data_IF_610204379985
#
_entry.id   IF_610204379985
#
_cell.length_a   1.000
_cell.length_b   1.000
_cell.length_c   1.000
_cell.angle_alpha   90.00
_cell.angle_beta   90.00
_cell.angle_gamma   90.00
#
_symmetry.space_group_name_H-M   'P 1'
#
loop_
_entity.id
_entity.type
_entity.pdbx_description
1 polymer ?
#
# COMPACT_ATOMS: atom_id res chain seq x y z
N UNK A 1 -35.32 50.30 -28.34
CA UNK A 1 -34.45 48.38 -28.16
C UNK A 1 -35.34 47.69 -26.70
N UNK A 2 -36.19 47.40 -26.89
CA UNK A 2 -36.98 46.16 -25.77
C UNK A 2 -36.14 45.56 -24.60
N UNK A 3 -35.82 45.95 -23.03
CA UNK A 3 -35.57 45.47 -22.52
C UNK A 3 -36.20 43.96 -22.08
N UNK A 4 -35.71 42.94 -22.43
CA UNK A 4 -36.04 42.05 -22.41
C UNK A 4 -36.34 41.56 -20.25
N UNK A 5 -37.78 41.97 -19.83
CA UNK A 5 -37.69 41.12 -18.27
C UNK A 5 -37.74 40.37 -18.57
N UNK A 6 -36.51 39.72 -17.23
CA UNK A 6 -36.33 38.07 -17.31
C UNK A 6 -37.12 38.20 -16.11
N UNK A 7 -38.31 36.90 -16.24
CA UNK A 7 -38.74 36.68 -14.94
C UNK A 7 -38.24 35.95 -14.15
N UNK A 8 -38.43 37.17 -12.64
CA UNK A 8 -38.01 36.72 -11.27
C UNK A 8 -38.43 35.32 -11.10
N UNK A 9 -38.87 34.22 -11.28
CA UNK A 9 -38.92 33.16 -10.92
C UNK A 9 -37.43 32.68 -11.59
N UNK A 10 -37.27 32.68 -12.73
CA UNK A 10 -35.75 32.43 -13.07
C UNK A 10 -34.76 32.73 -12.24
N UNK A 11 -34.41 33.86 -11.66
CA UNK A 11 -33.71 33.90 -10.61
C UNK A 11 -33.50 33.32 -9.32
N UNK A 12 -34.74 32.83 -9.28
CA UNK A 12 -35.18 31.74 -8.00
C UNK A 12 -34.38 30.66 -8.03
N UNK A 13 -34.30 30.11 -8.91
CA UNK A 13 -33.97 28.43 -10.06
C UNK A 13 -32.53 28.65 -10.00
N UNK A 14 -32.11 29.96 -10.53
CA UNK A 14 -31.03 30.34 -10.34
C UNK A 14 -30.18 30.35 -8.82
N UNK A 15 -30.66 31.45 -7.98
CA UNK A 15 -30.47 30.64 -6.80
C UNK A 15 -30.26 29.50 -5.94
N UNK A 16 -31.41 28.72 -6.40
CA UNK A 16 -31.72 27.25 -6.04
C UNK A 16 -30.59 26.39 -6.69
N UNK A 17 -29.72 26.69 -7.62
CA UNK A 17 -29.03 25.93 -8.40
C UNK A 17 -27.26 25.84 -8.01
N UNK A 18 -27.53 27.61 -7.51
CA UNK A 18 -25.90 27.53 -7.36
C UNK A 18 -25.71 27.36 -5.57
N UNK A 19 -26.95 27.26 -4.58
CA UNK A 19 -27.20 26.49 -3.39
C UNK A 19 -27.18 24.91 -3.39
N UNK A 20 -27.34 24.54 -4.47
CA UNK A 20 -27.08 22.93 -4.85
C UNK A 20 -25.78 22.58 -5.29
N UNK A 21 -25.10 23.59 -5.84
CA UNK A 21 -23.62 23.56 -6.39
C UNK A 21 -22.72 23.47 -5.23
N UNK A 22 -22.96 24.24 -4.23
CA UNK A 22 -22.62 24.54 -3.54
C UNK A 22 -22.28 23.07 -2.17
N UNK A 23 -23.57 23.03 -2.24
CA UNK A 23 -23.68 21.81 -1.13
C UNK A 23 -22.94 20.44 -1.71
N UNK A 24 -23.21 20.11 -2.77
CA UNK A 24 -22.50 19.28 -3.75
C UNK A 24 -21.27 19.14 -3.71
N UNK A 25 -20.39 20.72 -4.08
CA UNK A 25 -18.98 20.67 -3.28
C UNK A 25 -18.45 20.52 -2.18
N UNK A 26 -19.57 21.14 -0.82
CA UNK A 26 -18.83 20.52 0.18
C UNK A 26 -19.15 19.40 0.46
N UNK A 27 -20.16 18.29 0.11
CA UNK A 27 -19.96 16.85 0.25
C UNK A 27 -19.41 15.84 -0.47
N UNK A 28 -18.78 16.16 -1.87
CA UNK A 28 -17.60 15.63 -2.45
C UNK A 28 -16.38 16.21 -1.76
N UNK A 29 -16.42 17.05 -0.85
CA UNK A 29 -15.15 17.24 -0.36
C UNK A 29 -14.78 16.81 1.03
N UNK A 30 -15.98 16.41 1.60
CA UNK A 30 -15.82 15.74 2.81
C UNK A 30 -15.98 14.41 2.55
N UNK A 31 -16.24 13.69 1.66
CA UNK A 31 -16.25 12.62 0.81
C UNK A 31 -15.00 11.99 0.43
N UNK A 32 -14.57 12.82 -0.35
CA UNK A 32 -12.93 12.39 -0.59
C UNK A 32 -11.88 12.95 0.88
N UNK A 33 -11.98 13.51 1.57
CA UNK A 33 -11.18 13.28 2.71
C UNK A 33 -11.67 12.39 3.39
N UNK A 34 -12.96 11.39 3.76
CA UNK A 34 -12.77 10.57 3.89
C UNK A 34 -12.40 9.24 3.66
N UNK A 35 -12.87 9.00 2.17
CA UNK A 35 -12.13 8.39 0.89
C UNK A 35 -10.57 8.09 1.66
N UNK A 36 -9.39 9.42 1.51
CA UNK A 36 -8.39 9.26 1.88
C UNK A 36 -8.06 9.20 3.50
N UNK A 37 -8.50 9.04 4.36
CA UNK A 37 -8.56 8.72 5.67
C UNK A 37 -8.26 7.24 5.62
N UNK A 38 -9.82 6.97 4.88
CA UNK A 38 -10.09 5.26 5.22
C UNK A 38 -8.49 4.54 4.39
N UNK A 39 -7.80 5.16 2.84
CA UNK A 39 -6.66 4.65 2.48
C UNK A 39 -5.95 5.10 3.15
N UNK A 40 -5.68 5.89 4.41
CA UNK A 40 -4.47 5.83 5.15
C UNK A 40 -4.89 4.51 6.19
N UNK A 41 -6.13 4.83 6.66
CA UNK A 41 -6.09 3.62 8.12
C UNK A 41 -5.96 2.26 7.98
N UNK A 42 -6.27 1.73 6.50
CA UNK A 42 -6.13 0.61 6.00
C UNK A 42 -4.87 0.37 5.08
N UNK A 43 -4.61 -0.69 4.79
CA UNK A 43 -3.01 -0.85 4.21
C UNK A 43 -4.05 -0.82 2.68
N UNK A 44 -3.33 -0.49 1.75
CA UNK A 44 -4.23 -0.13 -0.05
C UNK A 44 -3.60 -2.03 -0.36
N UNK A 45 -2.84 -2.47 0.02
CA UNK A 45 -2.39 -3.59 -0.69
C UNK A 45 -3.38 -4.81 -0.17
N UNK A 46 -3.59 -4.87 1.37
CA UNK A 46 -4.38 -6.05 1.98
C UNK A 46 -5.97 -6.44 1.16
N UNK A 47 -6.26 -5.75 0.35
CA UNK A 47 -7.56 -5.70 -0.86
C UNK A 47 -7.11 -6.51 -1.93
N UNK A 48 -5.73 -7.05 -2.07
CA UNK A 48 -5.33 -7.71 -3.04
C UNK A 48 -4.51 -8.91 -3.14
N UNK A 49 -4.05 -9.03 -1.83
CA UNK A 49 -3.12 -10.40 -1.35
C UNK A 49 -3.70 -10.55 0.11
N UNK A 50 -3.26 -11.47 -0.03
CA UNK A 50 -3.10 -12.32 1.57
C UNK A 50 -3.18 -11.12 2.73
N UNK A 51 -3.34 -11.01 3.62
CA UNK A 51 -2.85 -10.09 5.03
C UNK A 51 -2.46 -10.98 5.87
N UNK A 52 -1.60 -11.19 6.23
CA UNK A 52 -1.39 -11.84 8.12
C UNK A 52 -0.59 -11.13 9.17
N UNK A 53 -1.32 -11.34 10.09
CA UNK A 53 -0.79 -10.52 11.31
C UNK A 53 0.96 -11.29 11.51
N UNK A 54 1.19 -10.57 12.60
CA UNK A 54 2.76 -10.74 12.98
C UNK A 54 2.34 -12.19 13.92
N UNK A 55 1.26 -12.24 14.51
CA UNK A 55 0.75 -13.37 15.63
C UNK A 55 0.64 -14.89 14.34
N UNK A 56 0.42 -14.34 12.97
CA UNK A 56 0.03 -15.80 12.26
C UNK A 56 1.45 -15.97 11.37
N UNK A 57 2.41 -15.05 11.12
CA UNK A 57 3.53 -15.14 10.35
C UNK A 57 4.29 -16.42 10.81
N UNK A 58 4.68 -16.72 12.07
CA UNK A 58 4.98 -18.00 11.73
C UNK A 58 4.82 -19.51 11.59
N UNK A 59 3.55 -19.19 11.68
CA UNK A 59 2.46 -20.63 11.01
C UNK A 59 2.64 -20.64 9.49
N UNK A 60 2.40 -19.25 9.16
CA UNK A 60 2.34 -19.18 7.83
C UNK A 60 3.75 -19.69 7.08
N UNK A 61 4.67 -18.85 7.76
CA UNK A 61 6.12 -18.86 7.09
C UNK A 61 6.50 -20.84 6.88
N UNK A 62 5.89 -21.25 7.98
CA UNK A 62 5.97 -23.23 8.14
C UNK A 62 4.97 -23.80 7.21
N UNK A 63 3.96 -23.32 6.67
CA UNK A 63 3.78 -23.48 5.74
C UNK A 63 3.74 -23.32 4.38
N UNK A 64 3.99 -22.26 3.71
CA UNK A 64 4.66 -20.90 2.53
C UNK A 64 6.47 -21.21 3.06
N UNK A 65 7.15 -21.69 2.72
CA UNK A 65 8.39 -21.82 3.16
C UNK A 65 9.38 -20.38 1.93
N UNK A 66 8.83 -20.80 0.77
CA UNK A 66 8.56 -19.99 -0.47
C UNK A 66 8.16 -19.02 -0.68
N UNK A 67 7.91 -17.75 -0.62
CA UNK A 67 6.99 -16.90 -0.70
C UNK A 67 7.54 -15.25 -0.59
N UNK A 68 7.10 -14.34 -1.46
CA UNK A 68 7.87 -13.04 -1.01
C UNK A 68 6.78 -12.31 -0.19
N UNK A 69 7.46 -11.69 0.93
CA UNK A 69 6.29 -11.12 1.92
C UNK A 69 6.93 -9.51 1.42
N UNK A 70 5.36 -8.66 1.41
CA UNK A 70 5.83 -7.35 1.83
C UNK A 70 5.17 -6.81 2.85
N UNK A 71 6.65 -6.28 3.98
CA UNK A 71 6.52 -6.19 5.36
C UNK A 71 6.39 -4.41 5.33
N UNK A 72 4.95 -4.25 6.11
CA UNK A 72 4.58 -3.06 6.37
C UNK A 72 3.55 -2.47 7.67
N UNK A 73 3.73 -1.41 7.91
CA UNK A 73 2.76 -1.35 9.11
C UNK A 73 1.28 0.24 8.16
N UNK A 74 -0.02 -0.24 8.78
CA UNK A 74 -0.83 0.84 8.19
C UNK A 74 -0.10 2.56 8.60
N UNK A 75 -1.35 3.50 8.39
CA UNK A 75 -0.89 4.39 8.23
C UNK A 75 0.26 5.43 7.98
N UNK A 76 0.61 4.43 7.17
CA UNK A 76 2.37 5.89 6.37
C UNK A 76 1.91 6.41 5.45
N UNK A 77 2.02 7.48 4.84
CA UNK A 77 2.18 7.92 3.44
C UNK A 77 3.07 7.34 2.59
N UNK A 78 4.51 6.77 3.22
CA UNK A 78 5.48 6.33 2.47
C UNK A 78 4.96 4.89 2.22
N UNK A 79 4.32 4.44 2.81
CA UNK A 79 3.64 2.78 2.39
C UNK A 79 2.59 2.58 1.58
N UNK A 80 1.68 3.73 1.48
CA UNK A 80 0.97 3.79 0.86
C UNK A 80 1.20 3.99 -0.85
N UNK A 81 2.42 4.70 -1.36
CA UNK A 81 3.04 4.88 -2.73
C UNK A 81 3.45 3.45 -2.83
N UNK A 82 4.70 3.13 -1.92
CA UNK A 82 4.67 1.88 -2.25
C UNK A 82 3.69 0.78 -2.59
N UNK A 83 3.25 0.64 -1.61
CA UNK A 83 1.32 -0.44 -1.89
C UNK A 83 0.97 -0.38 -3.39
N UNK A 84 0.94 1.31 -3.87
CA UNK A 84 0.24 1.33 -5.43
C UNK A 84 1.24 0.79 -6.05
N UNK A 85 1.78 1.07 -6.31
CA UNK A 85 3.28 0.79 -7.16
C UNK A 85 3.21 -1.08 -7.37
N UNK A 86 3.50 -1.69 -5.99
CA UNK A 86 3.23 -2.87 -6.18
C UNK A 86 1.82 -4.08 -6.16
N UNK A 87 0.95 -3.39 -5.95
CA UNK A 87 -0.39 -3.64 -6.22
C UNK A 87 -0.13 -3.56 -8.13
N UNK A 88 -0.08 -2.28 -8.41
CA UNK A 88 0.10 -2.29 -10.05
C UNK A 88 1.32 -3.45 -10.58
N UNK A 89 2.29 -3.66 -10.16
CA UNK A 89 3.17 -4.54 -10.61
C UNK A 89 3.07 -6.09 -10.24
N UNK A 90 2.02 -6.77 -9.44
CA UNK A 90 1.23 -8.08 -8.47
C UNK A 90 0.48 -7.86 -9.85
N UNK A 91 -1.01 -6.88 -10.32
CA UNK A 91 -1.48 -7.09 -11.18
C UNK A 91 -0.98 -7.23 -12.31
N UNK A 92 -0.14 -6.78 -13.13
CA UNK A 92 0.10 -6.71 -14.05
C UNK A 92 0.69 -7.87 -14.72
N UNK A 93 1.69 -8.60 -13.52
CA UNK A 93 2.38 -9.83 -13.39
C UNK A 93 1.39 -11.30 -12.99
N UNK A 94 0.40 -11.00 -12.79
CA UNK A 94 -0.48 -12.09 -11.91
C UNK A 94 0.36 -12.98 -10.63
N UNK A 95 0.86 -11.50 -9.72
CA UNK A 95 1.71 -12.04 -8.63
C UNK A 95 0.43 -12.76 -7.33
N UNK A 96 -0.81 -12.29 -7.45
CA UNK A 96 -1.97 -12.43 -6.60
C UNK A 96 -1.37 -12.89 -5.38
N UNK A 97 -0.97 -14.54 -5.54
CA UNK A 97 -1.09 -15.85 -4.87
C UNK A 97 0.64 -16.06 -4.70
N UNK A 98 1.53 -14.92 -4.96
CA UNK A 98 2.70 -15.21 -4.89
C UNK A 98 3.59 -13.82 -4.02
N UNK A 99 2.60 -12.99 -3.40
CA UNK A 99 3.40 -12.30 -2.49
C UNK A 99 1.79 -11.71 -1.15
N UNK A 100 2.77 -11.79 -0.37
CA UNK A 100 1.78 -12.05 0.75
C UNK A 100 2.10 -10.68 1.48
N UNK A 101 1.01 -9.82 2.34
CA UNK A 101 1.29 -8.63 2.86
C UNK A 101 1.61 -9.12 4.44
N UNK A 102 2.50 -8.93 5.04
CA UNK A 102 2.84 -8.91 6.75
C UNK A 102 2.21 -7.68 7.49
N UNK A 103 1.31 -7.32 7.87
CA UNK A 103 1.11 -6.50 8.78
C UNK A 103 1.57 -6.39 10.00
N UNK A 104 2.60 -5.21 10.68
CA UNK A 104 2.72 -5.26 11.61
C UNK A 104 2.44 -4.09 12.44
N UNK A 105 1.34 -3.23 12.17
CA UNK A 105 0.56 -2.40 12.80
C UNK A 105 0.32 -3.00 14.12
N UNK A 106 0.67 -1.82 15.40
CA UNK A 106 0.72 -2.26 16.56
C UNK A 106 1.61 -3.12 17.05
N UNK A 107 2.26 -3.81 16.12
CA UNK A 107 3.73 -4.55 16.89
C UNK A 107 4.80 -3.80 16.79
N UNK A 108 5.73 -3.57 17.91
CA UNK A 108 7.01 -2.93 18.27
C UNK A 108 7.90 -3.41 18.19
N UNK A 109 8.89 -3.10 17.67
CA UNK A 109 10.32 -4.05 17.55
C UNK A 109 10.19 -5.07 17.42
N UNK A 110 9.43 -5.50 16.28
CA UNK A 110 9.65 -7.16 16.38
C UNK A 110 10.61 -7.16 14.97
N UNK A 111 10.58 -6.19 14.55
CA UNK A 111 12.01 -6.56 13.19
C UNK A 111 13.17 -7.05 13.79
N UNK A 112 13.69 -7.01 14.79
CA UNK A 112 14.73 -7.76 15.58
C UNK A 112 14.76 -9.40 15.51
N UNK A 113 13.76 -9.20 15.74
CA UNK A 113 13.04 -11.17 16.10
C UNK A 113 12.97 -11.76 14.89
N UNK A 114 12.30 -11.07 14.27
CA UNK A 114 12.43 -11.49 12.37
C UNK A 114 13.78 -11.76 11.70
N UNK A 115 14.69 -11.11 11.72
CA UNK A 115 15.72 -10.90 11.59
C UNK A 115 16.42 -11.88 12.13
N UNK A 116 17.04 -12.06 13.39
CA UNK A 116 17.79 -12.92 14.04
C UNK A 116 16.77 -14.06 14.03
N UNK A 117 15.70 -14.62 13.82
CA UNK A 117 15.03 -15.70 13.33
C UNK A 117 15.33 -16.58 11.76
N UNK A 118 14.78 -15.56 11.11
CA UNK A 118 14.31 -16.01 9.31
C UNK A 118 15.35 -15.30 8.42
N UNK A 119 16.78 -14.69 9.07
CA UNK A 119 17.52 -14.20 8.34
C UNK A 119 18.48 -15.77 7.83
N UNK A 120 19.14 -15.71 6.48
CA UNK A 120 20.78 -16.52 6.08
C UNK A 120 21.54 -15.56 6.34
N UNK A 121 22.64 -16.02 7.11
CA UNK A 121 24.25 -15.92 6.94
C UNK A 121 24.90 -15.15 5.92
N UNK A 122 24.84 -13.96 5.55
CA UNK A 122 25.44 -13.13 5.10
C UNK A 122 24.50 -12.20 3.91
N UNK A 123 23.67 -11.47 4.41
CA UNK A 123 23.15 -10.57 3.86
C UNK A 123 23.54 -9.41 3.52
N UNK A 124 23.45 -9.28 2.43
CA UNK A 124 24.00 -7.18 2.73
C UNK A 124 23.35 -6.66 2.89
N UNK A 125 21.70 -6.44 2.91
CA UNK A 125 20.86 -5.70 3.57
C UNK A 125 20.41 -6.00 4.81
N UNK A 126 19.95 -5.25 6.00
CA UNK A 126 19.27 -5.26 6.96
C UNK A 126 17.66 -5.31 6.84
N UNK A 127 17.08 -5.82 7.78
CA UNK A 127 15.49 -5.36 7.94
C UNK A 127 15.35 -4.39 9.03
N UNK A 128 16.06 -3.40 8.97
CA UNK A 128 16.17 -2.21 10.07
C UNK A 128 14.66 -1.27 10.08
N UNK A 129 14.27 -1.35 8.79
CA UNK A 129 13.31 -0.22 8.28
C UNK A 129 12.24 -1.30 7.39
N UNK A 130 11.15 -0.57 7.46
CA UNK A 130 9.89 -0.38 6.54
C UNK A 130 9.25 0.44 6.29
N UNK A 131 8.86 0.30 5.19
CA UNK A 131 8.32 -0.87 4.56
C UNK A 131 9.34 -1.70 3.73
N UNK A 132 8.98 -2.64 3.31
CA UNK A 132 10.14 -3.45 3.09
C UNK A 132 9.61 -4.67 1.73
N UNK A 133 10.11 -5.09 1.07
CA UNK A 133 10.18 -6.50 0.44
C UNK A 133 11.21 -7.84 0.45
N UNK A 134 10.86 -9.04 1.15
CA UNK A 134 11.69 -10.04 1.63
C UNK A 134 10.94 -11.16 0.58
N UNK A 135 12.19 -11.64 -0.08
CA UNK A 135 12.06 -13.09 -0.61
C UNK A 135 12.71 -14.45 0.51
N UNK A 136 11.34 -15.09 1.17
CA UNK A 136 12.21 -16.11 1.78
C UNK A 136 11.97 -17.38 0.78
N UNK A 137 12.96 -18.09 1.10
CA UNK A 137 13.35 -19.43 0.52
C UNK A 137 13.97 -20.33 1.73
N UNK A 138 13.27 -21.29 1.82
CA UNK A 138 12.34 -22.61 2.84
C UNK A 138 13.02 -22.01 4.40
N UNK A 139 12.14 -20.91 4.11
CA UNK A 139 11.75 -20.39 5.74
C UNK A 139 13.01 -19.01 6.04
N UNK A 140 14.04 -18.96 5.11
CA UNK A 140 15.05 -17.95 5.33
C UNK A 140 14.59 -16.81 4.38
N UNK A 141 14.96 -15.58 5.46
CA UNK A 141 15.06 -14.49 4.32
C UNK A 141 16.30 -14.44 3.12
N UNK A 142 16.45 -14.71 2.13
CA UNK A 142 17.73 -14.63 1.01
C UNK A 142 17.75 -13.61 0.49
N UNK A 143 16.93 -12.54 0.43
CA UNK A 143 17.15 -11.17 -0.29
C UNK A 143 15.82 -10.20 0.34
N UNK A 144 16.48 -8.87 -0.04
CA UNK A 144 15.04 -8.04 1.07
C UNK A 144 15.66 -6.52 0.12
N UNK A 145 14.55 -5.74 -0.07
CA UNK A 145 13.96 -4.66 -0.67
C UNK A 145 13.57 -3.48 0.62
N UNK A 146 14.37 -2.73 1.17
CA UNK A 146 14.10 -2.32 2.16
C UNK A 146 14.31 -0.34 1.39
N UNK A 147 13.72 0.73 2.32
CA UNK A 147 13.66 2.11 1.78
C UNK A 147 14.92 2.39 2.23
N UNK A 148 15.53 3.31 2.35
CA UNK A 148 16.94 4.35 3.19
C UNK A 148 16.71 5.26 2.94
N UNK A 149 17.03 6.14 4.34
CA UNK A 149 17.06 7.87 4.29
C UNK A 149 17.27 8.29 3.12
N UNK A 150 17.85 8.27 2.33
CA UNK A 150 18.45 8.84 1.01
C UNK A 150 17.99 8.25 0.20
N UNK A 151 17.51 7.15 -0.05
CA UNK A 151 16.65 5.85 -1.19
C UNK A 151 15.22 5.49 -0.95
N UNK A 152 14.06 6.04 -1.56
CA UNK A 152 12.85 5.71 -1.44
C UNK A 152 12.39 4.65 -2.52
N UNK A 153 12.14 3.42 -2.31
CA UNK A 153 11.75 2.61 -3.60
C UNK A 153 10.84 2.55 -4.30
N UNK A 154 11.65 3.07 -5.38
CA UNK A 154 10.31 3.26 -6.78
C UNK A 154 10.29 1.89 -7.36
N UNK A 155 9.21 2.41 -8.46
CA UNK A 155 8.65 1.23 -9.23
C UNK A 155 9.93 0.40 -9.85
N UNK A 156 10.80 0.81 -10.57
CA UNK A 156 11.33 0.33 -11.29
C UNK A 156 12.64 -0.85 -10.23
N UNK A 157 12.72 -0.39 -8.84
CA UNK A 157 13.76 -1.02 -8.08
C UNK A 157 12.73 -2.51 -7.84
N UNK A 158 11.57 -2.22 -7.63
CA UNK A 158 10.35 -3.24 -7.28
C UNK A 158 10.99 -4.63 -8.68
N UNK A 159 10.57 -4.15 -9.93
CA UNK A 159 10.63 -4.36 -10.90
C UNK A 159 12.03 -5.43 -10.71
N UNK A 160 13.27 -4.94 -10.46
CA UNK A 160 14.63 -5.35 -10.55
C UNK A 160 14.71 -6.21 -9.76
N UNK A 161 14.00 -6.41 -8.70
CA UNK A 161 14.51 -7.45 -7.85
C UNK A 161 13.40 -8.35 -7.72
N UNK A 162 12.14 -8.67 -8.44
CA UNK A 162 11.37 -9.42 -8.76
C UNK A 162 12.01 -10.10 -9.84
N UNK A 163 11.84 -9.75 -11.02
CA UNK A 163 12.88 -10.07 -12.31
C UNK A 163 14.37 -10.72 -11.55
N UNK A 164 15.00 -10.22 -10.83
CA UNK A 164 16.04 -10.87 -10.01
C UNK A 164 16.03 -11.97 -9.49
N UNK A 165 15.30 -12.47 -9.16
CA UNK A 165 14.69 -14.16 -8.30
C UNK A 165 12.89 -14.27 -9.49
N UNK A 166 13.57 -14.17 -10.77
CA UNK A 166 12.54 -14.77 -11.62
C UNK A 166 11.03 -14.53 -11.24
N UNK A 167 10.47 -14.12 -10.63
CA UNK A 167 8.69 -13.61 -10.39
C UNK A 167 8.43 -13.05 -11.48
N UNK A 168 9.34 -12.16 -11.97
CA UNK A 168 8.78 -11.87 -13.83
C UNK A 168 9.74 -12.35 -14.53
N UNK A 169 9.48 -11.80 -15.88
CA UNK A 169 10.43 -12.04 -17.23
C UNK A 169 10.18 -10.80 -17.81
#
# INVERSE_FOLDING_TARGET
>A
MEKRKIPMKNYIIYGFIVIVTLVAVFYTNEWYKAYKISELENSYISKYVTEINYDEFENYILENPNVIIYISKTNSEASINIEKQLYKIIKDNELTDEIVFLNLTGNENVLDNIEKKYYKTNLLNNLDRIPAIAVFNDMKIVDILVSDEDYKISKSDILKFLEGHEYIK
#
